data_IF_589416285469
#
_entry.id   IF_589416285469
#
_cell.length_a   1.000
_cell.length_b   1.000
_cell.length_c   1.000
_cell.angle_alpha   90.00
_cell.angle_beta   90.00
_cell.angle_gamma   90.00
#
_symmetry.space_group_name_H-M   'P 1'
#
loop_
_entity.id
_entity.type
_entity.pdbx_description
1 polymer ?
#
# COMPACT_ATOMS: atom_id res chain seq x y z
N UNK A 1 33.57 -10.28 21.88
CA UNK A 1 34.49 -10.39 20.96
C UNK A 1 35.38 -9.18 20.68
N UNK A 2 36.17 -8.61 20.18
CA UNK A 2 36.56 -7.66 18.90
C UNK A 2 35.60 -7.14 18.00
N UNK A 3 35.27 -6.15 17.81
CA UNK A 3 34.37 -5.75 16.14
C UNK A 3 35.39 -6.22 14.82
N UNK A 4 34.63 -6.33 14.35
CA UNK A 4 35.31 -6.34 13.02
C UNK A 4 36.07 -4.88 12.35
N UNK A 5 35.55 -3.92 12.87
CA UNK A 5 36.17 -2.44 12.59
C UNK A 5 37.95 -2.61 13.22
N UNK A 6 37.79 -2.96 14.77
CA UNK A 6 38.53 -3.40 15.84
C UNK A 6 39.88 -3.85 14.93
N UNK A 7 39.63 -5.10 14.36
CA UNK A 7 40.10 -6.26 13.93
C UNK A 7 40.79 -5.71 12.71
N UNK A 8 40.24 -4.85 11.45
CA UNK A 8 40.51 -4.07 10.39
C UNK A 8 41.55 -3.02 10.82
N UNK A 9 41.05 -2.33 11.85
CA UNK A 9 42.57 -1.02 12.31
C UNK A 9 43.73 -1.54 12.64
N UNK A 10 43.28 -3.25 13.70
CA UNK A 10 44.74 -3.91 13.71
C UNK A 10 45.48 -3.87 13.05
N UNK A 11 44.65 -4.47 12.21
CA UNK A 11 45.67 -5.37 10.56
C UNK A 11 46.53 -3.88 10.22
N UNK A 12 45.93 -2.95 10.05
CA UNK A 12 46.70 -1.85 9.69
C UNK A 12 47.45 -1.18 10.60
N UNK A 13 47.66 -1.20 12.07
CA UNK A 13 48.73 -1.29 12.88
C UNK A 13 49.97 -1.92 13.06
N UNK A 14 49.59 -3.12 12.17
CA UNK A 14 50.63 -4.23 12.25
C UNK A 14 51.89 -4.34 10.86
N UNK A 15 51.01 -3.95 9.86
CA UNK A 15 51.53 -3.92 8.71
C UNK A 15 52.35 -2.13 8.57
N UNK A 16 52.03 -1.25 9.38
CA UNK A 16 52.65 -0.33 9.71
C UNK A 16 53.37 -0.01 10.43
N UNK A 17 53.53 -0.98 11.40
CA UNK A 17 55.18 -1.10 12.26
C UNK A 17 55.48 -2.10 11.70
N UNK A 18 55.38 -2.48 10.42
CA UNK A 18 56.81 -3.51 10.04
C UNK A 18 57.97 -2.67 9.20
N UNK A 19 58.82 -3.09 9.66
CA UNK A 19 60.61 -2.45 9.56
C UNK A 19 61.06 -2.71 8.39
N UNK A 20 60.67 -4.46 8.01
CA UNK A 20 61.08 -4.88 7.20
C UNK A 20 60.46 -4.74 5.57
N UNK A 21 61.09 -3.76 4.63
CA UNK A 21 60.44 -3.35 3.77
C UNK A 21 59.84 -4.47 2.78
N UNK A 22 60.52 -5.41 2.09
CA UNK A 22 60.29 -6.58 1.36
C UNK A 22 58.52 -7.22 1.91
N UNK A 23 58.73 -7.21 3.49
CA UNK A 23 57.94 -8.12 4.03
C UNK A 23 56.43 -6.94 4.34
N UNK A 24 56.48 -5.72 4.49
CA UNK A 24 55.84 -4.51 4.56
C UNK A 24 55.04 -4.50 2.93
N UNK A 25 55.78 -4.33 2.04
CA UNK A 25 55.96 -4.20 0.79
C UNK A 25 54.69 -5.94 0.46
N UNK A 26 54.69 -6.83 0.58
CA UNK A 26 54.18 -7.94 0.61
C UNK A 26 52.63 -7.71 1.18
N UNK A 27 52.59 -7.73 2.63
CA UNK A 27 51.84 -7.50 3.43
C UNK A 27 50.47 -6.47 3.17
N UNK A 28 51.04 -5.32 2.41
CA UNK A 28 50.08 -4.31 1.72
C UNK A 28 49.60 -4.70 0.56
N UNK A 29 50.23 -5.52 -0.23
CA UNK A 29 49.59 -6.29 -1.32
C UNK A 29 48.86 -7.56 -1.21
N UNK A 30 48.80 -8.10 0.10
CA UNK A 30 47.89 -8.96 0.73
C UNK A 30 46.61 -8.46 1.86
N UNK A 31 46.78 -7.41 2.20
CA UNK A 31 45.86 -6.96 3.09
C UNK A 31 44.48 -6.74 2.77
N UNK A 32 44.29 -6.35 1.47
CA UNK A 32 42.84 -5.79 0.83
C UNK A 32 42.45 -7.55 0.66
N UNK A 33 43.15 -8.64 -0.01
CA UNK A 33 42.66 -10.01 0.23
C UNK A 33 42.17 -10.51 1.52
N UNK A 34 43.05 -10.55 2.73
CA UNK A 34 42.76 -10.76 3.96
C UNK A 34 42.29 -10.51 4.49
N UNK A 35 41.58 -8.99 4.48
CA UNK A 35 40.32 -8.36 4.68
C UNK A 35 39.08 -8.93 4.59
N UNK A 36 39.03 -9.05 3.29
CA UNK A 36 38.27 -9.49 2.45
C UNK A 36 37.90 -11.60 2.76
N UNK A 37 38.70 -12.16 3.38
CA UNK A 37 38.96 -13.44 3.48
C UNK A 37 38.37 -13.35 5.02
N UNK A 38 38.81 -12.79 6.00
CA UNK A 38 38.49 -13.00 7.00
C UNK A 38 37.20 -11.78 7.56
N UNK A 39 36.64 -11.31 6.45
CA UNK A 39 35.22 -10.90 6.38
C UNK A 39 34.95 -9.02 7.25
N UNK A 40 36.61 -8.68 7.75
CA UNK A 40 36.66 -7.69 8.42
C UNK A 40 36.45 -6.05 7.79
N UNK A 41 37.03 -6.45 5.97
CA UNK A 41 36.57 -5.48 5.10
C UNK A 41 35.23 -4.99 5.54
N UNK A 42 34.92 -3.56 5.81
CA UNK A 42 34.02 -3.02 5.91
C UNK A 42 33.17 -3.41 4.64
N UNK A 43 32.09 -4.60 4.74
CA UNK A 43 31.07 -4.77 3.72
C UNK A 43 30.31 -3.28 3.89
N UNK A 44 30.39 -2.47 2.65
CA UNK A 44 29.01 -2.17 2.58
C UNK A 44 28.36 -3.01 2.03
N UNK A 45 26.76 -2.84 3.77
CA UNK A 45 26.20 -4.27 3.89
C UNK A 45 25.72 -3.62 2.25
N UNK A 46 25.92 -4.90 1.35
CA UNK A 46 24.62 -5.09 0.19
C UNK A 46 23.91 -5.01 1.48
N UNK A 47 23.02 -3.58 1.75
CA UNK A 47 21.35 -3.70 1.77
C UNK A 47 20.51 -4.90 1.21
N UNK A 48 19.84 -6.41 1.43
CA UNK A 48 19.67 -7.57 0.56
C UNK A 48 18.58 -6.79 0.20
N UNK A 49 18.93 -6.80 -0.61
CA UNK A 49 18.11 -5.61 -1.49
C UNK A 49 16.18 -6.84 -1.99
N UNK A 50 15.88 -7.36 -0.48
CA UNK A 50 14.55 -7.53 -0.88
C UNK A 50 13.72 -6.71 -1.88
N UNK A 51 13.38 -7.14 -3.30
CA UNK A 51 12.69 -6.18 -4.26
C UNK A 51 12.88 -4.84 -4.09
N UNK A 52 14.30 -4.23 -4.76
CA UNK A 52 14.08 -2.94 -5.21
C UNK A 52 12.89 -2.92 -7.40
N UNK A 53 11.71 -3.46 -6.40
CA UNK A 53 10.80 -3.06 -7.07
C UNK A 53 10.70 -1.49 -7.24
N UNK A 54 11.18 -1.02 -8.45
CA UNK A 54 11.76 0.38 -8.83
C UNK A 54 10.03 1.23 -8.88
N UNK A 55 10.12 2.11 -8.30
CA UNK A 55 8.48 3.02 -8.09
C UNK A 55 8.00 3.09 -9.85
N UNK A 56 8.99 3.32 -10.41
CA UNK A 56 8.49 3.28 -12.03
C UNK A 56 7.82 1.85 -12.29
N UNK A 57 8.13 0.79 -11.69
CA UNK A 57 7.33 -0.64 -11.85
C UNK A 57 6.27 -0.91 -11.47
N UNK A 58 5.99 -0.08 -9.92
CA UNK A 58 4.74 0.31 -9.32
C UNK A 58 3.93 0.95 -10.31
N UNK A 59 4.12 2.02 -10.96
CA UNK A 59 3.52 3.07 -11.76
C UNK A 59 3.00 2.11 -13.02
N UNK A 60 3.85 1.41 -13.43
CA UNK A 60 3.22 0.69 -14.60
C UNK A 60 2.13 -0.45 -14.39
N UNK A 61 2.14 -0.95 -13.29
CA UNK A 61 2.06 -2.03 -12.60
C UNK A 61 0.48 -1.51 -11.73
N UNK A 62 1.00 -1.34 -10.24
CA UNK A 62 -0.27 -1.31 -9.39
C UNK A 62 -0.76 0.60 -8.95
N UNK A 63 -0.07 1.41 -9.69
CA UNK A 63 -0.37 2.80 -9.93
C UNK A 63 -0.75 3.23 -11.15
N UNK A 64 -0.57 2.47 -12.42
CA UNK A 64 -0.91 2.56 -13.79
C UNK A 64 -2.09 4.17 -13.86
N UNK A 65 -3.40 4.11 -12.89
CA UNK A 65 -4.11 4.71 -12.32
C UNK A 65 -4.60 6.17 -11.84
N UNK A 66 -3.02 6.14 -11.24
CA UNK A 66 -2.76 7.47 -11.33
C UNK A 66 -2.50 8.04 -12.75
N UNK A 67 -3.01 9.72 -12.44
CA UNK A 67 -2.74 10.65 -13.03
C UNK A 67 -0.87 10.94 -13.69
N UNK A 68 -0.53 11.87 -14.32
CA UNK A 68 0.73 11.90 -14.48
C UNK A 68 1.44 12.57 -13.35
N UNK A 69 0.47 13.89 -13.04
CA UNK A 69 0.55 14.93 -12.36
C UNK A 69 0.52 14.16 -10.70
N UNK A 70 0.14 13.14 -10.47
CA UNK A 70 0.31 12.28 -9.69
C UNK A 70 1.37 11.11 -9.26
N UNK A 71 1.73 10.80 -10.39
CA UNK A 71 2.98 9.79 -10.15
C UNK A 71 4.30 10.92 -10.05
N UNK A 72 3.91 12.26 -10.41
CA UNK A 72 5.25 13.08 -10.89
C UNK A 72 5.61 13.44 -8.96
N UNK A 73 4.49 13.70 -8.46
CA UNK A 73 4.33 13.82 -6.71
C UNK A 73 4.77 12.71 -6.00
N UNK A 74 4.55 11.74 -5.84
CA UNK A 74 4.94 10.31 -5.77
C UNK A 74 6.75 10.24 -6.33
N UNK A 75 7.16 10.49 -7.05
CA UNK A 75 8.21 10.74 -7.68
C UNK A 75 9.22 11.31 -6.72
N UNK A 76 8.43 13.17 -6.33
CA UNK A 76 9.23 13.97 -5.58
C UNK A 76 9.53 13.76 -4.30
N UNK A 77 8.37 13.03 -3.88
CA UNK A 77 8.39 12.05 -2.55
C UNK A 77 9.51 11.27 -2.24
N UNK A 78 9.43 10.59 -3.02
CA UNK A 78 10.66 9.45 -3.56
C UNK A 78 12.25 10.28 -3.27
N UNK A 79 12.21 11.40 -3.95
CA UNK A 79 13.43 11.87 -4.27
C UNK A 79 14.03 12.73 -2.87
N UNK A 80 12.63 13.05 -1.80
CA UNK A 80 12.69 13.45 -1.06
C UNK A 80 12.69 12.73 0.48
N UNK A 81 13.06 11.61 0.26
CA UNK A 81 12.91 10.35 1.40
C UNK A 81 12.48 9.98 2.23
N UNK A 82 11.25 10.47 1.74
CA UNK A 82 9.42 10.28 2.13
C UNK A 82 9.09 8.64 1.73
N UNK A 83 9.75 7.50 1.64
CA UNK A 83 9.52 6.36 1.13
C UNK A 83 8.20 5.88 1.58
N UNK A 84 8.38 5.86 2.75
CA UNK A 84 7.14 5.30 3.76
C UNK A 84 5.98 6.06 3.78
N UNK A 85 6.00 7.24 3.44
CA UNK A 85 4.33 8.01 3.29
C UNK A 85 3.98 7.81 1.99
N UNK A 86 4.46 7.68 0.88
CA UNK A 86 4.50 7.37 -0.45
C UNK A 86 2.43 6.71 -1.09
N UNK A 87 2.79 5.19 0.49
CA UNK A 87 1.78 4.46 0.41
C UNK A 87 0.54 4.81 1.00
N UNK A 88 0.64 6.10 1.97
CA UNK A 88 -0.23 6.93 2.81
C UNK A 88 -0.92 7.63 1.37
N UNK A 89 0.00 8.41 0.61
CA UNK A 89 -0.26 9.29 -0.01
C UNK A 89 -1.33 8.22 -1.56
N UNK A 90 -0.73 7.61 -1.66
CA UNK A 90 -1.43 6.48 -2.79
C UNK A 90 -2.99 6.13 -2.36
N UNK A 91 -2.87 5.76 -0.88
CA UNK A 91 -4.39 5.60 0.04
C UNK A 91 -5.24 7.19 -0.18
N UNK A 92 -5.01 8.23 -0.10
CA UNK A 92 -5.41 9.26 -0.41
C UNK A 92 -5.87 9.66 -1.93
N UNK A 93 -5.04 9.70 -2.80
CA UNK A 93 -4.92 9.53 -3.87
C UNK A 93 -6.80 8.31 -4.38
N UNK A 94 -6.35 6.84 -3.58
CA UNK A 94 -7.58 6.44 -4.03
C UNK A 94 -9.08 6.34 -3.48
N UNK A 95 -8.82 6.98 -2.04
CA UNK A 95 -9.91 7.37 -1.67
C UNK A 95 -10.97 8.67 -2.59
N UNK A 96 -10.26 9.20 -3.00
CA UNK A 96 -10.51 10.67 -3.57
C UNK A 96 -11.09 10.51 -4.99
N UNK A 97 -10.61 9.32 -5.74
CA UNK A 97 -10.76 8.64 -7.20
C UNK A 97 -12.41 8.46 -7.05
N UNK A 98 -13.39 8.62 -7.68
CA UNK A 98 -14.46 8.04 -8.19
C UNK A 98 -15.14 7.11 -9.54
N UNK A 99 -16.07 6.65 -9.49
CA UNK A 99 -16.40 5.63 -10.84
C UNK A 99 -15.35 4.93 -11.23
N UNK A 100 -15.06 4.95 -12.51
CA UNK A 100 -14.32 3.78 -13.15
C UNK A 100 -13.07 3.65 -12.94
N UNK A 101 -12.31 5.15 -12.51
CA UNK A 101 -11.01 5.04 -12.01
C UNK A 101 -10.96 4.47 -10.46
N UNK A 102 -11.75 4.56 -9.85
CA UNK A 102 -11.72 4.08 -8.23
C UNK A 102 -11.74 2.69 -8.35
N UNK A 103 -12.84 2.22 -9.34
CA UNK A 103 -12.32 0.47 -9.61
C UNK A 103 -10.73 -0.29 -9.85
N UNK A 104 -10.89 0.63 -10.64
CA UNK A 104 -9.11 0.29 -11.79
C UNK A 104 -8.67 0.43 -10.89
N UNK A 105 -7.99 1.23 -9.77
CA UNK A 105 -7.40 1.84 -8.42
C UNK A 105 -7.64 0.47 -7.24
N UNK A 106 -8.75 -0.11 -7.04
CA UNK A 106 -8.90 -1.31 -6.53
C UNK A 106 -8.46 -2.55 -6.40
N UNK A 107 -8.52 -2.62 -8.21
CA UNK A 107 -8.19 -3.78 -8.68
C UNK A 107 -6.51 -4.13 -8.54
N UNK A 108 -5.86 -2.94 -9.02
CA UNK A 108 -4.80 -2.38 -9.38
C UNK A 108 -3.45 -2.75 -7.51
N UNK A 109 -4.58 -2.53 -6.69
CA UNK A 109 -4.02 -1.90 -5.64
C UNK A 109 -4.17 -3.24 -4.52
N UNK A 110 -5.60 -3.47 -4.77
CA UNK A 110 -5.42 -5.38 -3.98
C UNK A 110 -4.51 -6.59 -4.79
N UNK A 111 -4.01 -6.08 -6.00
CA UNK A 111 -2.85 -7.09 -6.71
C UNK A 111 -1.77 -6.68 -5.77
N UNK A 112 -0.96 -5.15 -5.44
CA UNK A 112 0.26 -5.01 -4.71
C UNK A 112 -0.30 -5.71 -3.61
N UNK A 113 -1.17 -5.51 -2.82
CA UNK A 113 -1.61 -6.05 -1.21
C UNK A 113 -1.28 -7.90 -1.70
N UNK A 114 -1.88 -8.33 -2.59
CA UNK A 114 -1.54 -9.68 -2.57
C UNK A 114 -0.28 -10.12 -2.22
N UNK A 115 0.55 -9.62 -3.61
CA UNK A 115 1.94 -9.51 -3.79
C UNK A 115 2.37 -9.17 -1.95
N UNK A 116 2.45 -7.96 -1.49
CA UNK A 116 2.76 -7.59 -0.09
C UNK A 116 2.51 -9.03 1.13
N UNK A 117 1.28 -9.48 0.97
CA UNK A 117 0.82 -10.86 1.98
C UNK A 117 1.87 -11.73 1.36
N UNK A 118 1.83 -12.49 0.41
CA UNK A 118 3.54 -13.17 -0.18
C UNK A 118 4.42 -13.42 0.22
N UNK A 119 5.23 -12.02 0.53
CA UNK A 119 6.15 -11.36 0.97
C UNK A 119 6.14 -11.28 2.71
N UNK A 120 4.92 -11.28 3.04
CA UNK A 120 5.05 -11.55 4.87
C UNK A 120 4.88 -12.70 5.06
N UNK A 121 3.93 -13.71 4.50
CA UNK A 121 3.37 -14.68 5.07
C UNK A 121 3.94 -15.60 4.02
N UNK A 122 5.00 -16.05 3.31
CA UNK A 122 5.41 -16.66 2.45
C UNK A 122 4.07 -17.03 1.07
N UNK A 123 4.53 -17.83 0.03
CA UNK A 123 3.65 -18.47 -0.77
C UNK A 123 2.73 -19.19 -0.13
N UNK A 124 3.11 -20.50 0.43
CA UNK A 124 2.01 -21.69 0.98
C UNK A 124 0.90 -21.02 1.92
N UNK A 125 1.13 -20.15 2.80
CA UNK A 125 -0.18 -19.38 3.44
C UNK A 125 -1.14 -18.13 2.50
N UNK A 126 -0.50 -17.65 1.65
CA UNK A 126 -1.20 -16.72 0.76
C UNK A 126 -1.47 -17.37 -0.43
N UNK A 127 -1.23 -18.52 -1.05
CA UNK A 127 -2.31 -19.66 -1.58
C UNK A 127 -3.61 -20.43 -1.06
N UNK A 128 -3.33 -20.55 0.50
CA UNK A 128 -3.95 -21.18 0.96
C UNK A 128 -5.34 -19.74 1.51
N UNK A 129 -4.90 -18.26 1.83
CA UNK A 129 -5.64 -17.47 1.29
C UNK A 129 -6.53 -17.26 -0.03
N UNK A 130 -6.04 -17.68 -0.79
CA UNK A 130 -6.60 -17.53 -2.30
C UNK A 130 -7.38 -18.82 -2.21
N UNK A 131 -7.36 -20.29 -2.07
CA UNK A 131 -8.23 -20.93 -1.79
C UNK A 131 -9.29 -20.98 -1.04
N UNK A 132 -9.25 -19.96 -0.01
CA UNK A 132 -10.10 -19.70 0.66
C UNK A 132 -11.29 -18.88 0.13
N UNK A 133 -10.57 -17.78 -0.48
CA UNK A 133 -11.68 -16.78 -1.39
C UNK A 133 -12.29 -17.50 -2.27
N UNK A 134 -11.73 -18.65 -3.08
CA UNK A 134 -12.63 -19.00 -4.36
C UNK A 134 -13.59 -20.14 -3.71
N UNK A 135 -13.15 -20.83 -2.46
CA UNK A 135 -14.41 -21.60 -2.04
C UNK A 135 -15.27 -20.93 -1.28
N UNK A 136 -15.48 -19.43 -1.46
CA UNK A 136 -16.76 -18.41 -0.61
C UNK A 136 -16.39 -17.88 0.62
N UNK A 137 -15.08 -18.12 0.97
CA UNK A 137 -14.72 -17.31 2.84
C UNK A 137 -14.59 -15.87 2.36
N UNK A 138 -15.91 -15.45 3.48
CA UNK A 138 -16.20 -14.09 3.16
C UNK A 138 -14.46 -13.31 3.82
N UNK A 139 -14.31 -11.92 3.19
CA UNK A 139 -13.40 -11.17 3.37
C UNK A 139 -12.99 -10.59 4.72
N UNK A 140 -14.19 -11.58 6.05
CA UNK A 140 -13.63 -10.96 7.26
C UNK A 140 -12.99 -12.24 7.41
N UNK A 141 -13.19 -13.33 7.60
CA UNK A 141 -12.91 -14.68 7.79
C UNK A 141 -11.40 -15.30 7.07
N UNK A 142 -11.02 -14.60 6.00
CA UNK A 142 -9.87 -14.06 5.54
C UNK A 142 -9.00 -13.38 6.40
N UNK A 143 -9.60 -12.48 6.53
CA UNK A 143 -8.90 -11.46 7.61
C UNK A 143 -7.90 -11.89 8.87
N UNK A 144 -9.42 -12.79 9.05
CA UNK A 144 -8.89 -13.30 10.82
C UNK A 144 -7.95 -14.41 10.41
N UNK A 145 -7.78 -14.79 9.44
CA UNK A 145 -6.64 -16.12 9.20
C UNK A 145 -5.49 -15.69 8.40
N UNK A 146 -5.76 -14.41 7.81
CA UNK A 146 -4.54 -13.38 7.87
C UNK A 146 -3.43 -13.12 9.11
N UNK A 147 -4.36 -12.47 9.85
CA UNK A 147 -4.04 -12.38 11.21
C UNK A 147 -3.33 -13.16 12.20
N UNK A 148 -3.85 -14.76 11.91
CA UNK A 148 -3.32 -15.82 12.46
C UNK A 148 -1.84 -15.89 12.17
N UNK A 149 -1.80 -15.63 10.57
CA UNK A 149 -0.26 -16.04 9.87
C UNK A 149 0.24 -15.10 10.12
N UNK A 150 0.06 -13.79 10.35
CA UNK A 150 1.14 -12.70 10.52
C UNK A 150 1.35 -12.46 12.11
N UNK A 151 0.40 -13.40 12.92
CA UNK A 151 0.78 -13.55 14.37
C UNK A 151 2.66 -14.55 14.26
N UNK A 152 2.39 -15.12 13.90
CA UNK A 152 3.37 -16.49 13.53
C UNK A 152 4.91 -15.86 12.56
N UNK A 153 4.55 -14.64 12.49
CA UNK A 153 5.66 -14.07 11.76
C UNK A 153 6.70 -13.51 13.30
N UNK A 154 7.92 -13.39 12.57
CA UNK A 154 9.23 -13.63 13.92
C UNK A 154 10.49 -12.30 13.17
N UNK A 155 9.93 -12.24 11.58
CA UNK A 155 11.17 -11.78 11.32
C UNK A 155 10.83 -10.14 11.47
N UNK A 156 11.54 -9.00 12.00
CA UNK A 156 11.08 -7.75 12.31
C UNK A 156 10.52 -6.52 11.15
N UNK A 157 11.40 -7.22 9.86
CA UNK A 157 11.45 -6.49 8.40
C UNK A 157 9.57 -6.43 7.82
N UNK A 158 9.18 -8.26 8.14
CA UNK A 158 8.35 -8.55 7.89
C UNK A 158 6.77 -7.97 8.94
N UNK A 159 7.25 -8.14 9.93
CA UNK A 159 5.97 -7.40 10.93
C UNK A 159 6.22 -5.73 10.94
N UNK A 160 6.95 -4.83 10.01
CA UNK A 160 7.26 -3.54 9.72
C UNK A 160 6.10 -3.37 8.61
N UNK A 161 6.28 -4.30 7.56
CA UNK A 161 5.38 -4.28 6.42
C UNK A 161 4.42 -4.28 6.25
N UNK A 162 3.90 -5.59 7.71
CA UNK A 162 2.46 -5.78 8.08
C UNK A 162 1.96 -4.47 8.57
N UNK A 163 2.62 -3.51 10.15
CA UNK A 163 2.25 -2.75 10.70
C UNK A 163 1.80 -1.47 9.46
N UNK A 164 3.01 -1.28 8.45
CA UNK A 164 2.79 -0.38 7.98
C UNK A 164 1.58 -0.19 6.75
N UNK A 165 1.42 -1.10 6.27
CA UNK A 165 1.09 -1.21 4.95
C UNK A 165 -0.38 -2.02 5.20
N UNK A 166 -0.79 -2.93 6.30
CA UNK A 166 -1.64 -4.04 6.69
C UNK A 166 -3.16 -3.27 6.47
N UNK A 167 -3.21 -1.76 7.13
CA UNK A 167 -4.45 -1.34 7.87
C UNK A 167 -4.89 -0.62 6.33
N UNK A 168 -3.99 -0.24 5.55
CA UNK A 168 -4.59 0.30 3.97
C UNK A 168 -4.93 -0.96 2.91
N UNK A 169 -4.42 -2.42 3.53
CA UNK A 169 -4.76 -3.13 2.41
C UNK A 169 -6.06 -3.53 3.05
N UNK A 170 -6.38 -3.71 4.19
CA UNK A 170 -8.01 -3.67 4.95
C UNK A 170 -8.67 -3.30 4.47
N UNK A 171 -9.04 -1.98 4.38
CA UNK A 171 -9.77 -0.35 3.43
C UNK A 171 -9.37 -0.99 2.57
N UNK A 172 -8.83 -1.48 1.38
CA UNK A 172 -8.50 -1.80 0.14
C UNK A 172 -9.46 -3.02 -0.52
N UNK A 173 -9.43 -4.01 0.52
CA UNK A 173 -10.30 -4.89 0.10
C UNK A 173 -11.38 -5.19 1.02
N UNK A 174 -11.89 -3.66 1.79
CA UNK A 174 -13.36 -3.55 1.96
C UNK A 174 -13.26 -4.05 3.56
N UNK A 175 -12.11 -4.53 4.43
CA UNK A 175 -12.50 -5.28 5.48
C UNK A 175 -12.50 -4.13 7.00
N UNK A 176 -13.51 -4.73 7.31
CA UNK A 176 -14.06 -3.40 8.31
C UNK A 176 -14.21 -2.01 7.98
N UNK A 177 -14.45 -1.81 6.29
CA UNK A 177 -14.71 -0.62 5.75
C UNK A 177 -16.42 -1.17 6.82
N UNK A 178 -16.55 0.07 7.76
CA UNK A 178 -18.36 -0.18 8.29
C UNK A 178 -18.51 0.43 6.37
N UNK A 179 -19.61 0.06 6.07
CA UNK A 179 -20.43 0.55 4.76
C UNK A 179 -21.11 1.62 5.23
N UNK A 180 -20.18 3.30 4.85
CA UNK A 180 -20.92 3.95 4.24
C UNK A 180 -21.94 3.47 3.36
N UNK A 181 -22.94 2.93 3.99
CA UNK A 181 -24.15 3.09 3.10
C UNK A 181 -24.34 4.04 1.97
N UNK A 182 -23.51 3.82 0.52
CA UNK A 182 -24.06 4.66 -0.36
C UNK A 182 -25.32 4.70 -0.46
N UNK A 183 -26.11 5.32 0.06
CA UNK A 183 -27.32 6.14 -0.22
C UNK A 183 -27.27 6.66 -1.22
N UNK A 184 -26.93 6.48 -2.40
CA UNK A 184 -27.58 6.86 -3.28
C UNK A 184 -28.68 6.54 -3.50
N UNK A 185 -29.68 7.05 -2.85
CA UNK A 185 -31.03 7.60 -2.95
C UNK A 185 -31.37 8.30 -3.72
N UNK A 186 -30.90 8.20 -5.02
CA UNK A 186 -31.70 8.97 -5.99
C UNK A 186 -33.09 8.96 -6.38
N UNK A 187 -33.89 9.36 -5.32
CA UNK A 187 -35.37 9.00 -5.34
C UNK A 187 -35.79 10.00 -6.86
N UNK A 188 -35.95 9.25 -7.52
CA UNK A 188 -37.06 9.97 -8.06
C UNK A 188 -38.56 10.78 -7.75
N UNK A 189 -38.91 12.21 -8.58
CA UNK A 189 -39.96 12.41 -7.67
C UNK A 189 -41.47 11.89 -7.48
N UNK A 190 -40.85 10.77 -8.21
CA UNK A 190 -42.36 9.65 -8.46
C UNK A 190 -42.03 8.36 -7.65
N UNK A 191 -40.84 8.28 -6.83
CA UNK A 191 -41.03 7.90 -6.14
C UNK A 191 -41.60 8.23 -4.51
N UNK A 192 -41.03 9.60 -4.58
CA UNK A 192 -41.24 10.55 -3.66
C UNK A 192 -43.11 10.14 -3.24
N UNK A 193 -43.79 10.71 -4.65
CA UNK A 193 -45.02 10.91 -4.71
C UNK A 193 -45.94 9.59 -4.30
N UNK A 194 -45.14 8.38 -4.86
CA UNK A 194 -45.81 7.01 -4.26
C UNK A 194 -45.50 6.76 -2.73
N UNK A 195 -44.79 7.07 -2.43
CA UNK A 195 -44.23 6.61 -0.57
C UNK A 195 -44.05 7.64 0.38
N UNK A 196 -43.94 8.69 0.28
CA UNK A 196 -43.97 9.42 1.30
C UNK A 196 -45.15 10.61 1.13
N UNK A 197 -45.42 11.39 0.04
CA UNK A 197 -46.70 11.79 -0.16
C UNK A 197 -47.94 10.91 -1.18
N UNK A 198 -48.16 10.12 -0.18
CA UNK A 198 -49.07 9.38 -0.98
C UNK A 198 -50.66 10.14 -0.43
N UNK A 199 -50.61 11.00 0.19
CA UNK A 199 -51.43 12.07 0.73
C UNK A 199 -52.04 12.94 0.01
N UNK A 200 -51.15 13.45 -0.92
CA UNK A 200 -51.66 14.43 -1.77
C UNK A 200 -52.07 13.91 -2.82
N UNK A 201 -53.29 14.78 -3.31
CA UNK A 201 -54.22 14.63 -4.75
C UNK A 201 -53.66 14.16 -5.65
N UNK A 202 -54.33 13.39 -6.66
CA UNK A 202 -53.66 13.62 -7.69
C UNK A 202 -53.45 14.97 -8.47
N UNK A 203 -53.69 16.04 -8.85
CA UNK A 203 -53.97 17.14 -9.18
C UNK A 203 -52.44 17.78 -8.25
N UNK A 204 -52.14 17.88 -7.19
CA UNK A 204 -51.19 18.28 -6.37
C UNK A 204 -50.29 17.88 -6.87
N UNK A 205 -49.98 15.73 -7.21
CA UNK A 205 -49.04 15.13 -7.68
C UNK A 205 -48.22 15.82 -8.87
N UNK A 206 -49.51 16.07 -10.00
CA UNK A 206 -49.25 16.55 -10.84
C UNK A 206 -48.50 17.74 -11.25
N UNK A 207 -48.78 18.97 -10.04
CA UNK A 207 -48.22 20.20 -10.22
C UNK A 207 -46.89 19.96 -9.78
N UNK A 208 -46.24 19.01 -8.89
CA UNK A 208 -45.06 19.10 -8.60
C UNK A 208 -44.08 18.62 -9.39
N UNK A 209 -44.79 17.29 -10.62
CA UNK A 209 -43.92 17.09 -11.70
C UNK A 209 -43.68 17.98 -12.92
N UNK A 210 -44.97 19.15 -13.00
CA UNK A 210 -44.73 20.19 -14.00
C UNK A 210 -43.96 21.23 -13.21
N UNK A 211 -43.58 21.38 -12.36
CA UNK A 211 -42.81 22.03 -11.70
C UNK A 211 -40.98 21.79 -11.70
N UNK A 212 -41.23 20.39 -11.66
CA UNK A 212 -39.88 19.88 -11.88
C UNK A 212 -39.32 19.53 -13.41
N UNK A 213 -40.50 19.39 -14.00
CA UNK A 213 -40.16 19.25 -15.76
C UNK A 213 -40.02 20.94 -16.46
N UNK A 214 -40.74 21.85 -15.63
CA UNK A 214 -39.95 23.38 -15.43
C UNK A 214 -38.56 24.06 -15.05
N UNK A 215 -38.04 22.80 -14.76
CA UNK A 215 -36.71 22.88 -13.20
C UNK A 215 -36.47 23.73 -12.15
N UNK A 216 -37.59 23.90 -11.62
CA UNK A 216 -37.69 24.37 -10.54
C UNK A 216 -37.06 23.69 -9.26
N UNK A 217 -36.46 23.91 -8.31
CA UNK A 217 -35.03 23.59 -7.32
C UNK A 217 -36.19 22.36 -6.06
N UNK A 218 -35.51 21.66 -5.51
CA UNK A 218 -36.26 21.25 -5.05
C UNK A 218 -36.61 21.83 -3.47
N UNK A 219 -36.16 23.46 -3.36
CA UNK A 219 -36.38 24.13 -1.82
C UNK A 219 -37.92 24.42 -2.71
N UNK A 220 -38.11 24.79 -4.04
CA UNK A 220 -39.55 25.26 -4.48
C UNK A 220 -40.87 24.55 -4.36
N UNK A 221 -39.92 23.50 -4.62
CA UNK A 221 -40.98 22.06 -4.43
C UNK A 221 -41.82 21.61 -3.19
N UNK A 222 -40.80 22.12 -2.11
CA UNK A 222 -40.80 21.87 -0.81
C UNK A 222 -42.13 22.87 -0.28
N UNK A 223 -41.59 24.16 -1.18
CA UNK A 223 -43.11 24.94 -0.09
C UNK A 223 -44.27 24.72 -1.07
N UNK A 224 -44.77 23.45 -1.74
CA UNK A 224 -45.74 23.45 -2.61
C UNK A 224 -46.32 21.80 -1.72
N UNK A 225 -45.43 21.23 -1.36
CA UNK A 225 -45.60 20.30 -0.49
C UNK A 225 -46.37 20.08 1.07
#
# INVERSE_FOLDING_TARGET
GASDSEVAKKIDEFIAALTDEAKKAKAEEYKADCKKIWGVQARKRRTHDHGNHDLEDYFKNHYSWLSDEQKEELRQMKKDGKKDDIWTKALEFYDAATGETKEKAKELMQGGCRELIRVIVGNEKADELTAMKESGASMKDMDAKLQEYVGGVTEDYKKNLSATYGPGCRQIFGVGSRKRRDHHHGHKLEDYLKTHLSWLTTEQGEKLKTMKADGKTPSELQKKV
#
